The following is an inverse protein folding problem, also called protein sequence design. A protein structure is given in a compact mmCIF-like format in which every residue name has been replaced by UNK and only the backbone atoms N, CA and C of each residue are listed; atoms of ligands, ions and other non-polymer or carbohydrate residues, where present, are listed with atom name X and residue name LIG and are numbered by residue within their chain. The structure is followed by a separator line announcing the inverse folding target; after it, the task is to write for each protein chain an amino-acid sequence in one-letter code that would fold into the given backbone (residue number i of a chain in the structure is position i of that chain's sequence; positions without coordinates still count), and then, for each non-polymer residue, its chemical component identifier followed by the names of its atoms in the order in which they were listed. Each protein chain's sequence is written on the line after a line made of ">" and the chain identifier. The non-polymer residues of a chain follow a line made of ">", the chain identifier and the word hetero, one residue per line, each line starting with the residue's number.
data_IF_123635730586
#
_entry.id   IF_123635730586
#
_cell.length_a   1.000
_cell.length_b   1.000
_cell.length_c   1.000
_cell.angle_alpha   90.00
_cell.angle_beta   90.00
_cell.angle_gamma   90.00
#
_symmetry.space_group_name_H-M   'P 1'
#
loop_
_entity.id
_entity.type
_entity.pdbx_description
1 polymer ?
#
# COMPACT_ATOMS: atom_id res chain seq x y z
N UNK A 1 -23.35 17.02 5.13
CA UNK A 1 -22.78 16.80 6.26
C UNK A 1 -23.00 15.25 6.53
N UNK A 2 -21.65 14.56 5.52
CA UNK A 2 -22.07 12.94 5.96
C UNK A 2 -22.58 11.87 7.60
N UNK A 3 -23.32 11.94 7.52
CA UNK A 3 -24.02 10.99 8.95
C UNK A 3 -24.05 9.96 8.86
N UNK A 4 -22.46 9.37 9.69
CA UNK A 4 -22.13 7.97 9.50
C UNK A 4 -23.67 7.58 10.49
N UNK A 5 -24.69 6.93 10.09
CA UNK A 5 -25.31 5.85 10.68
C UNK A 5 -24.93 4.60 11.36
N UNK A 6 -25.10 4.70 12.63
CA UNK A 6 -24.32 3.91 13.92
C UNK A 6 -24.54 2.45 12.71
N UNK A 7 -25.90 2.32 12.84
CA UNK A 7 -26.46 0.81 12.63
C UNK A 7 -25.63 0.48 11.54
N UNK A 8 -25.81 1.02 10.47
CA UNK A 8 -25.08 0.81 9.19
C UNK A 8 -23.81 0.63 8.85
N UNK A 9 -22.67 1.46 9.84
CA UNK A 9 -21.78 1.34 10.22
C UNK A 9 -21.53 -0.45 11.00
N UNK A 10 -22.25 -0.72 12.16
CA UNK A 10 -22.33 -1.76 12.78
C UNK A 10 -22.25 -2.99 11.86
N UNK A 11 -23.21 -2.70 10.94
CA UNK A 11 -23.96 -3.98 10.12
C UNK A 11 -22.52 -4.44 9.13
N UNK A 12 -21.93 -2.76 8.58
CA UNK A 12 -21.23 -3.46 7.59
C UNK A 12 -19.97 -3.31 7.95
N UNK A 13 -19.43 -3.18 9.00
CA UNK A 13 -18.52 -3.63 9.81
C UNK A 13 -18.30 -5.01 10.48
N UNK A 14 -19.64 -5.77 10.99
CA UNK A 14 -19.65 -6.95 11.36
C UNK A 14 -19.67 -8.11 10.56
N UNK A 15 -19.34 -7.91 9.28
CA UNK A 15 -19.26 -9.17 7.84
C UNK A 15 -17.22 -8.60 8.04
N UNK A 16 -16.81 -8.17 8.14
CA UNK A 16 -15.56 -7.56 7.72
C UNK A 16 -15.11 -9.01 7.73
N UNK A 17 -14.85 -9.49 9.48
CA UNK A 17 -13.92 -10.70 9.50
C UNK A 17 -14.51 -11.91 8.14
N UNK A 18 -15.66 -12.13 7.66
CA UNK A 18 -15.81 -13.11 7.25
C UNK A 18 -15.11 -12.50 5.34
N UNK A 19 -14.40 -11.80 5.15
CA UNK A 19 -13.96 -11.20 4.44
C UNK A 19 -12.61 -11.68 3.68
N UNK A 20 -12.03 -12.38 2.58
CA UNK A 20 -10.64 -12.54 2.62
C UNK A 20 -10.24 -12.04 1.31
N UNK A 21 -8.77 -11.07 1.85
CA UNK A 21 -8.29 -10.23 0.77
C UNK A 21 -6.86 -11.06 0.24
N UNK A 22 -6.86 -10.64 -0.91
CA UNK A 22 -5.29 -10.57 -1.71
C UNK A 22 -4.60 -9.42 -1.88
N UNK A 23 -3.61 -9.13 -0.90
CA UNK A 23 -2.78 -8.04 -0.78
C UNK A 23 -1.96 -8.62 -2.01
N UNK A 24 -1.73 -7.98 -2.81
CA UNK A 24 0.08 -8.11 -3.95
C UNK A 24 0.82 -7.16 -3.80
N UNK A 25 2.16 -6.95 -3.50
CA UNK A 25 2.77 -5.85 -3.51
C UNK A 25 4.34 -5.33 -3.01
N UNK A 26 4.80 -4.73 -2.57
CA UNK A 26 6.18 -4.76 -2.24
C UNK A 26 6.11 -4.72 -0.64
N UNK A 27 6.60 -6.01 -0.05
CA UNK A 27 6.40 -6.01 1.30
C UNK A 27 8.11 -5.20 1.42
N UNK A 28 7.98 -4.63 2.59
CA UNK A 28 8.66 -3.26 3.46
C UNK A 28 8.82 -3.94 4.79
N UNK A 29 10.52 -4.19 5.43
CA UNK A 29 10.24 -3.85 7.33
C UNK A 29 10.56 -2.44 7.19
N UNK A 30 10.05 -1.86 8.04
CA UNK A 30 10.29 -0.51 8.98
C UNK A 30 10.98 -0.92 9.41
N UNK A 31 12.09 -0.73 9.79
CA UNK A 31 12.99 -0.51 11.44
C UNK A 31 13.76 0.58 11.84
N UNK A 32 13.42 0.91 13.23
CA UNK A 32 13.00 2.13 13.84
C UNK A 32 14.35 1.78 14.90
N UNK A 33 15.29 2.68 14.85
CA UNK A 33 16.42 2.44 15.31
C UNK A 33 16.46 3.71 16.92
N UNK A 34 15.98 3.65 17.90
CA UNK A 34 15.08 4.78 19.04
C UNK A 34 16.74 4.92 20.31
N UNK A 35 16.93 6.41 19.98
CA UNK A 35 18.33 6.43 20.98
C UNK A 35 18.38 8.18 21.83
N UNK A 36 19.42 8.41 21.72
CA UNK A 36 19.75 9.38 22.33
C UNK A 36 20.91 10.26 21.26
N UNK A 37 21.17 11.23 21.71
CA UNK A 37 22.39 12.50 20.49
C UNK A 37 23.03 13.13 22.04
N UNK A 38 24.02 12.79 22.48
CA UNK A 38 25.09 13.46 23.55
C UNK A 38 26.20 14.00 22.87
N UNK A 39 26.66 13.56 21.72
CA UNK A 39 27.78 14.26 21.28
C UNK A 39 27.79 14.32 19.81
N UNK A 40 28.85 14.94 19.03
CA UNK A 40 29.16 15.15 17.43
C UNK A 40 30.41 13.90 17.70
N UNK A 41 30.65 13.47 16.61
CA UNK A 41 31.82 12.26 16.42
C UNK A 41 32.75 13.31 16.21
N UNK A 42 34.09 12.65 16.73
CA UNK A 42 35.52 13.54 16.27
C UNK A 42 35.82 12.87 14.81
N UNK A 43 35.59 12.51 14.31
CA UNK A 43 35.21 11.77 12.82
C UNK A 43 35.35 12.39 11.74
N UNK A 44 33.91 12.98 11.54
CA UNK A 44 33.05 13.88 11.14
C UNK A 44 32.38 14.63 11.66
N UNK A 45 31.77 15.51 11.11
CA UNK A 45 30.57 16.69 12.10
C UNK A 45 29.18 16.11 11.43
N UNK A 46 29.03 14.57 12.15
CA UNK A 46 27.75 13.87 12.43
C UNK A 46 27.49 13.71 13.80
N UNK A 47 26.46 13.79 14.44
CA UNK A 47 25.76 13.47 15.48
C UNK A 47 26.00 11.78 15.88
N UNK A 48 26.55 11.50 17.33
CA UNK A 48 26.89 9.65 17.66
C UNK A 48 25.43 9.88 18.19
N UNK A 49 24.42 8.90 17.29
CA UNK A 49 23.05 8.40 18.01
C UNK A 49 23.58 7.07 19.14
N UNK A 50 22.80 7.17 20.01
CA UNK A 50 23.61 5.96 21.39
C UNK A 50 21.63 5.17 21.18
N UNK A 51 21.72 3.95 20.50
CA UNK A 51 20.63 3.42 20.58
C UNK A 51 19.81 2.65 21.52
N UNK A 52 18.87 2.84 22.34
CA UNK A 52 18.74 2.24 23.39
C UNK A 52 17.71 1.09 22.89
N UNK A 53 16.88 1.38 22.10
CA UNK A 53 15.27 0.55 21.43
C UNK A 53 15.38 0.66 20.62
N UNK A 54 15.02 -0.93 19.75
CA UNK A 54 14.86 -1.37 18.22
C UNK A 54 13.89 -1.68 18.13
N UNK A 55 13.27 -1.51 16.98
CA UNK A 55 12.04 -1.81 16.48
C UNK A 55 11.33 -2.45 15.23
N UNK A 56 11.29 -3.45 14.55
CA UNK A 56 11.06 -3.75 13.16
C UNK A 56 9.69 -3.96 13.19
N UNK A 57 8.65 -3.60 11.94
CA UNK A 57 7.17 -3.51 11.74
C UNK A 57 7.44 -4.01 10.48
N UNK A 58 6.15 -4.11 9.82
CA UNK A 58 5.83 -4.27 8.50
C UNK A 58 5.56 -2.90 7.76
N UNK A 59 6.32 -2.68 6.83
CA UNK A 59 5.40 -1.68 6.32
C UNK A 59 5.37 -1.61 4.54
N UNK A 60 4.87 -0.77 3.44
CA UNK A 60 4.19 -0.97 2.34
C UNK A 60 3.20 -1.88 2.47
N UNK A 61 3.16 -3.13 1.80
CA UNK A 61 1.52 -3.82 1.20
C UNK A 61 1.53 -4.91 2.71
N UNK A 62 3.06 -4.92 3.17
CA UNK A 62 2.83 -5.82 5.02
C UNK A 62 1.89 -4.80 6.07
N UNK A 63 1.93 -3.24 5.93
CA UNK A 63 1.22 -2.47 6.54
C UNK A 63 -0.40 -2.17 6.13
N UNK A 64 -0.54 -2.35 4.96
CA UNK A 64 -1.65 -2.99 4.87
C UNK A 64 -2.87 -3.97 5.39
N UNK A 65 -1.46 -5.20 5.30
CA UNK A 65 -2.10 -6.51 5.93
C UNK A 65 -2.33 -6.35 7.40
N UNK A 66 -1.29 -5.13 8.12
CA UNK A 66 -1.76 -4.94 9.35
C UNK A 66 -2.85 -3.91 9.58
N UNK A 67 -3.21 -3.49 8.66
CA UNK A 67 -5.04 -2.22 9.05
C UNK A 67 -6.19 -3.35 8.32
N UNK A 68 -6.09 -4.42 7.60
CA UNK A 68 -7.19 -5.58 7.54
C UNK A 68 -7.03 -6.66 8.55
N UNK A 69 -5.82 -6.71 8.84
CA UNK A 69 -5.92 -7.65 10.25
C UNK A 69 -6.16 -7.11 11.52
N UNK A 70 -6.02 -5.71 12.06
CA UNK A 70 -6.86 -4.78 13.17
C UNK A 70 -8.06 -4.64 12.53
N UNK A 71 -8.81 -4.37 11.14
CA UNK A 71 -10.47 -4.85 10.96
C UNK A 71 -11.01 -6.17 11.54
N UNK A 72 -10.00 -6.78 11.66
CA UNK A 72 -10.77 -8.42 12.06
C UNK A 72 -10.62 -9.13 10.87
N UNK A 73 -10.12 -8.52 9.15
CA UNK A 73 -10.16 -8.46 8.13
C UNK A 73 -9.20 -10.01 7.84
N UNK A 74 -9.04 -11.18 7.48
CA UNK A 74 -8.47 -12.37 6.55
C UNK A 74 -7.74 -11.73 5.33
N UNK A 75 -6.12 -12.21 5.24
CA UNK A 75 -5.58 -11.89 4.10
C UNK A 75 -4.59 -12.84 3.81
N UNK A 76 -4.39 -13.34 2.59
CA UNK A 76 -3.64 -13.91 1.50
C UNK A 76 -2.38 -12.97 1.15
N UNK A 77 -0.97 -13.46 1.49
CA UNK A 77 0.02 -12.32 1.14
C UNK A 77 0.49 -12.88 -0.11
N UNK A 78 1.09 -12.39 -1.27
CA UNK A 78 1.37 -12.55 -2.42
C UNK A 78 2.35 -11.32 -2.64
N UNK A 79 3.85 -12.23 -2.93
CA UNK A 79 4.72 -10.78 -3.14
C UNK A 79 6.47 -11.24 -3.35
N UNK A 80 7.30 -10.51 -3.31
CA UNK A 80 8.67 -11.09 -3.06
C UNK A 80 9.37 -10.15 -1.59
N UNK A 81 10.39 -11.33 -1.15
CA UNK A 81 11.48 -10.93 -0.57
C UNK A 81 12.45 -11.56 -0.79
N UNK A 82 13.84 -11.08 -0.07
CA UNK A 82 15.22 -11.76 -0.78
C UNK A 82 15.40 -12.93 -0.04
N UNK A 83 15.84 -13.55 -0.33
CA UNK A 83 16.82 -15.24 0.13
C UNK A 83 17.99 -14.66 1.50
N UNK A 84 16.97 -14.16 2.21
CA UNK A 84 17.88 -13.56 3.67
C UNK A 84 17.23 -13.60 4.81
N UNK A 85 17.86 -12.95 6.19
CA UNK A 85 16.90 -13.18 7.60
C UNK A 85 16.26 -12.14 7.91
N UNK A 86 16.13 -11.37 6.64
CA UNK A 86 15.21 -10.02 7.23
C UNK A 86 13.91 -10.84 6.62
N UNK A 87 13.58 -11.49 5.60
CA UNK A 87 12.43 -12.51 4.79
C UNK A 87 12.02 -13.22 6.04
N UNK A 88 12.99 -13.76 6.68
CA UNK A 88 12.06 -14.77 7.73
C UNK A 88 11.37 -13.53 9.07
N UNK A 89 12.34 -12.62 8.87
CA UNK A 89 11.70 -11.89 10.38
C UNK A 89 10.33 -11.51 9.36
N UNK A 90 10.35 -10.69 8.14
CA UNK A 90 9.29 -10.51 7.37
C UNK A 90 7.75 -11.43 7.36
N UNK A 91 8.30 -12.95 7.55
CA UNK A 91 7.50 -14.43 7.72
C UNK A 91 6.88 -14.17 8.58
N UNK A 92 7.96 -13.78 9.96
CA UNK A 92 7.50 -14.05 11.28
C UNK A 92 6.45 -12.71 11.61
N UNK A 93 6.63 -11.45 11.25
CA UNK A 93 5.62 -10.59 11.59
C UNK A 93 3.95 -10.83 10.40
N UNK A 94 4.40 -10.98 9.51
CA UNK A 94 3.05 -11.72 8.80
C UNK A 94 1.99 -12.64 9.61
N UNK A 95 3.07 -13.41 10.10
CA UNK A 95 2.11 -14.54 11.03
C UNK A 95 1.96 -14.21 11.91
N UNK A 96 2.09 -13.13 12.56
CA UNK A 96 1.46 -12.50 13.92
C UNK A 96 0.00 -11.39 13.60
N UNK A 97 0.16 -11.16 12.27
CA UNK A 97 -1.16 -10.94 11.79
C UNK A 97 -2.06 -12.05 11.22
N UNK A 98 -3.55 -11.38 11.15
CA UNK A 98 -4.90 -12.16 10.56
C UNK A 98 -4.16 -12.97 9.15
N UNK A 99 -3.22 -12.67 8.57
CA UNK A 99 -2.93 -13.47 7.40
C UNK A 99 -2.56 -15.00 7.46
N UNK A 100 -3.24 -15.70 6.03
CA UNK A 100 -3.14 -16.99 6.15
C UNK A 100 -1.72 -17.29 5.67
N UNK A 101 -1.10 -18.29 6.51
CA UNK A 101 0.15 -18.52 6.43
C UNK A 101 0.71 -19.53 5.81
N UNK A 102 -0.72 -20.74 5.62
CA UNK A 102 -0.65 -21.40 4.14
C UNK A 102 -0.58 -21.19 3.16
N UNK A 103 -1.43 -20.42 2.94
CA UNK A 103 -1.60 -19.42 1.38
C UNK A 103 -0.71 -18.48 0.99
N UNK A 104 -0.24 -18.26 1.94
CA UNK A 104 1.17 -17.11 1.77
C UNK A 104 2.22 -17.14 0.66
N UNK A 105 2.60 -16.02 0.06
CA UNK A 105 3.90 -16.58 -1.35
C UNK A 105 4.07 -15.57 -1.35
N UNK A 106 5.51 -15.77 -0.55
CA UNK A 106 6.57 -14.63 -0.95
C UNK A 106 7.61 -15.25 -2.04
N UNK A 107 7.97 -14.67 -2.92
CA UNK A 107 9.21 -14.83 -3.96
C UNK A 107 10.44 -14.94 -3.07
N UNK A 108 11.29 -15.92 -2.52
CA UNK A 108 12.60 -15.52 -2.28
C UNK A 108 13.49 -15.72 -3.25
N UNK A 109 14.16 -14.13 -3.29
CA UNK A 109 14.82 -13.62 -4.55
C UNK A 109 16.55 -13.87 -4.42
N UNK A 110 16.83 -14.49 -5.13
CA UNK A 110 18.37 -14.56 -4.61
C UNK A 110 19.06 -13.16 -5.75
N UNK A 111 18.70 -12.34 -6.04
CA UNK A 111 18.73 -11.52 -7.07
C UNK A 111 18.81 -10.07 -5.94
N UNK A 112 17.85 -9.78 -5.17
CA UNK A 112 17.36 -8.66 -4.94
C UNK A 112 17.70 -8.75 -2.62
N UNK A 113 18.28 -8.04 -2.16
CA UNK A 113 17.40 -8.14 -0.80
C UNK A 113 16.23 -7.91 -0.38
N UNK A 114 15.66 -8.38 0.92
CA UNK A 114 14.80 -7.70 1.66
C UNK A 114 14.60 -6.73 1.58
N UNK A 115 13.65 -5.78 1.72
CA UNK A 115 13.60 -4.34 1.87
C UNK A 115 13.58 -3.94 2.55
N UNK A 116 14.13 -3.08 3.69
CA UNK A 116 14.56 -2.35 4.63
C UNK A 116 14.87 -1.23 4.37
N UNK A 117 13.99 -0.34 5.81
CA UNK A 117 14.20 0.99 6.12
C UNK A 117 13.73 1.23 6.96
N UNK A 118 15.42 1.85 7.23
CA UNK A 118 15.83 2.50 9.01
C UNK A 118 15.97 3.43 9.27
N UNK A 119 14.91 3.74 9.91
CA UNK A 119 14.73 5.30 10.71
C UNK A 119 15.90 5.44 12.12
N UNK A 120 16.76 6.00 12.14
CA UNK A 120 17.41 6.39 13.33
C UNK A 120 16.79 8.00 13.94
N UNK A 121 16.19 7.68 14.99
CA UNK A 121 15.54 8.72 15.56
C UNK A 121 16.65 9.07 17.39
N UNK A 122 16.87 10.17 17.20
CA UNK A 122 16.96 10.90 18.52
C UNK A 122 16.20 11.61 19.11
N UNK A 123 15.76 11.76 20.32
CA UNK A 123 14.29 12.29 21.12
C UNK A 123 13.33 12.16 19.80
N UNK A 124 12.79 13.16 19.99
CA UNK A 124 11.70 13.39 18.61
C UNK A 124 12.11 13.45 17.35
N UNK A 125 13.44 13.66 17.05
CA UNK A 125 13.71 13.83 15.96
C UNK A 125 14.26 12.87 15.01
N UNK A 126 13.73 12.81 14.00
CA UNK A 126 14.86 11.44 12.88
C UNK A 126 15.85 12.14 12.47
N UNK A 127 16.90 11.59 12.20
CA UNK A 127 18.12 11.99 12.19
C UNK A 127 18.50 11.71 11.09
N UNK A 128 18.33 9.93 10.25
CA UNK A 128 18.13 10.33 9.12
C UNK A 128 18.02 8.66 8.89
N UNK A 129 17.74 8.40 7.46
CA UNK A 129 17.00 7.14 7.23
C UNK A 129 18.25 6.33 6.38
N UNK A 130 18.07 5.18 6.48
CA UNK A 130 18.96 4.16 6.10
C UNK A 130 18.18 3.17 5.08
N UNK A 131 17.85 3.17 3.96
CA UNK A 131 17.75 2.18 2.87
C UNK A 131 18.32 1.29 2.41
N UNK A 132 18.06 -0.24 2.64
CA UNK A 132 18.81 -1.48 1.88
C UNK A 132 17.18 -1.78 1.28
N UNK A 133 17.92 -1.75 -0.73
CA UNK A 133 16.94 -2.50 -1.22
C UNK A 133 17.21 -2.28 -2.67
N UNK A 134 17.17 -2.95 -4.02
CA UNK A 134 17.64 -3.13 -4.93
C UNK A 134 15.93 -2.58 -5.80
N UNK A 135 16.22 -1.73 -6.74
CA UNK A 135 15.39 -1.66 -7.72
C UNK A 135 15.52 -2.04 -9.02
N UNK A 136 15.14 -3.34 -8.82
CA UNK A 136 14.95 -4.84 -9.65
C UNK A 136 13.66 -5.64 -10.13
N UNK A 137 13.05 -5.32 -11.15
CA UNK A 137 11.62 -5.82 -11.63
C UNK A 137 11.65 -7.79 -11.41
N UNK A 138 10.60 -8.09 -10.56
CA UNK A 138 10.66 -9.40 -11.27
C UNK A 138 11.09 -10.26 -11.86
N UNK A 139 12.28 -11.62 -12.12
CA UNK A 139 11.82 -12.27 -13.56
C UNK A 139 10.54 -13.04 -14.06
N UNK A 140 10.71 -13.08 -15.48
CA UNK A 140 9.58 -14.26 -15.98
C UNK A 140 9.45 -14.99 -15.15
N UNK A 141 10.41 -16.30 -14.76
CA UNK A 141 9.86 -17.41 -13.73
C UNK A 141 9.45 -17.05 -12.44
N UNK A 142 9.78 -15.97 -11.91
CA UNK A 142 9.26 -14.82 -10.57
C UNK A 142 8.07 -14.50 -10.95
N UNK A 143 7.75 -14.22 -11.75
CA UNK A 143 6.44 -13.58 -12.60
C UNK A 143 5.29 -14.74 -13.03
N UNK A 144 5.66 -16.07 -13.43
CA UNK A 144 4.84 -16.81 -14.03
C UNK A 144 4.65 -18.01 -12.42
N UNK A 145 5.46 -18.01 -11.23
CA UNK A 145 5.00 -18.21 -10.20
C UNK A 145 4.20 -17.86 -9.39
N UNK A 146 4.55 -16.14 -8.94
CA UNK A 146 3.10 -15.21 -8.88
C UNK A 146 2.24 -15.60 -8.96
N UNK A 147 1.95 -15.52 -10.33
CA UNK A 147 0.61 -15.87 -11.38
C UNK A 147 -0.08 -17.23 -11.20
N UNK A 148 0.90 -17.66 -11.08
CA UNK A 148 0.35 -19.18 -10.49
C UNK A 148 -0.01 -19.31 -9.43
N UNK A 149 0.52 -18.72 -8.35
CA UNK A 149 0.36 -18.56 -6.83
C UNK A 149 -1.08 -17.80 -6.63
N UNK A 150 -1.56 -16.69 -7.41
CA UNK A 150 -2.61 -15.87 -7.32
C UNK A 150 -3.87 -16.95 -8.20
N UNK A 151 -3.79 -16.99 -9.11
CA UNK A 151 -4.90 -17.64 -9.70
C UNK A 151 -5.60 -18.58 -9.28
N UNK A 152 -4.43 -19.70 -8.58
CA UNK A 152 -4.70 -21.04 -7.49
C UNK A 152 -5.56 -19.98 -5.93
N UNK A 153 -5.45 -19.43 -6.07
CA UNK A 153 -6.37 -18.03 -4.53
C UNK A 153 -7.23 -17.08 -4.79
N UNK A 154 -7.74 -16.85 -6.27
CA UNK A 154 -8.36 -15.78 -6.67
C UNK A 154 -10.06 -16.19 -6.29
N UNK A 155 -10.22 -17.22 -6.46
CA UNK A 155 -11.86 -17.94 -6.46
C UNK A 155 -12.43 -18.22 -5.16
N UNK A 156 -11.42 -18.02 -3.80
CA UNK A 156 -11.82 -17.87 -2.51
C UNK A 156 -11.53 -16.23 -2.21
N UNK A 157 -11.17 -15.35 -2.80
CA UNK A 157 -11.17 -14.33 -2.12
C UNK A 157 -11.97 -13.20 -2.66
N UNK A 158 -12.28 -12.38 -1.83
CA UNK A 158 -13.89 -11.42 -2.14
C UNK A 158 -13.36 -10.39 -3.26
N UNK A 159 -11.99 -9.67 -2.09
CA UNK A 159 -11.37 -8.64 -3.50
C UNK A 159 -9.79 -8.59 -3.10
N UNK A 160 -8.67 -8.14 -4.35
CA UNK A 160 -7.93 -7.67 -4.27
C UNK A 160 -7.11 -6.22 -4.08
N UNK A 161 -5.80 -6.09 -3.71
CA UNK A 161 -5.40 -5.14 -3.20
C UNK A 161 -4.25 -5.24 -3.95
N UNK A 162 -3.90 -4.17 -4.91
CA UNK A 162 -2.41 -4.33 -5.63
C UNK A 162 -1.77 -2.60 -4.69
N UNK A 163 -0.65 -3.20 -4.01
CA UNK A 163 0.39 -2.26 -3.13
C UNK A 163 1.40 -1.91 -3.71
N UNK A 164 1.22 -1.13 -4.38
CA UNK A 164 2.76 -0.65 -5.49
C UNK A 164 3.24 0.47 -5.09
N UNK A 165 4.86 0.18 -4.72
CA UNK A 165 5.52 0.83 -4.14
C UNK A 165 7.13 0.89 -4.87
N UNK A 166 6.66 0.86 -6.29
CA UNK A 166 7.52 0.88 -7.16
C UNK A 166 9.23 0.31 -7.08
N UNK A 167 8.88 -1.45 -6.30
CA UNK A 167 10.01 -1.81 -5.70
C UNK A 167 10.36 -3.24 -6.82
N UNK A 168 9.22 -3.27 -8.08
CA UNK A 168 9.89 -4.50 -8.74
C UNK A 168 8.82 -5.43 -8.51
N UNK A 169 7.87 -5.61 -7.70
CA UNK A 169 7.08 -6.97 -7.54
C UNK A 169 5.77 -6.53 -8.85
N UNK A 170 5.29 -5.68 -8.96
CA UNK A 170 4.65 -5.09 -9.83
C UNK A 170 5.02 -4.72 -11.10
N UNK A 171 4.74 -5.66 -11.85
CA UNK A 171 5.65 -5.28 -12.96
C UNK A 171 4.20 -5.20 -13.96
N UNK A 172 4.28 -4.31 -15.04
CA UNK A 172 3.46 -4.57 -16.54
C UNK A 172 2.44 -6.04 -16.62
N UNK A 173 3.59 -7.16 -16.29
CA UNK A 173 2.52 -8.16 -16.66
C UNK A 173 1.85 -8.89 -15.55
N UNK A 174 2.24 -8.63 -14.62
CA UNK A 174 1.71 -8.83 -13.18
C UNK A 174 0.54 -7.96 -12.80
N UNK A 175 0.64 -6.54 -13.37
CA UNK A 175 -0.56 -5.56 -13.35
C UNK A 175 -1.85 -5.78 -14.29
N UNK A 176 -1.55 -6.18 -15.35
CA UNK A 176 -2.48 -6.32 -16.47
C UNK A 176 -2.88 -7.94 -16.38
N UNK A 177 -2.00 -8.90 -15.99
CA UNK A 177 -2.89 -10.64 -15.70
C UNK A 177 -3.86 -10.44 -14.68
N UNK A 178 -3.17 -9.95 -13.38
CA UNK A 178 -4.08 -9.71 -12.21
C UNK A 178 -5.26 -9.32 -12.51
N UNK A 179 -4.89 -7.87 -13.02
CA UNK A 179 -6.68 -7.02 -13.31
C UNK A 179 -6.99 -7.91 -14.14
N UNK A 180 -6.64 -8.51 -14.99
CA UNK A 180 -7.71 -9.27 -15.78
C UNK A 180 -8.73 -10.17 -15.70
N UNK A 181 -7.72 -11.04 -14.72
CA UNK A 181 -8.03 -12.42 -13.99
C UNK A 181 -9.26 -12.06 -13.20
N UNK A 182 -9.16 -10.63 -12.25
CA UNK A 182 -10.30 -10.48 -11.74
C UNK A 182 -11.43 -10.07 -12.21
N UNK A 183 -11.15 -9.09 -13.38
CA UNK A 183 -12.52 -9.04 -13.87
C UNK A 183 -13.17 -10.15 -14.47
N UNK A 184 -12.50 -11.39 -15.22
CA UNK A 184 -13.04 -12.28 -15.72
C UNK A 184 -13.76 -12.87 -14.23
N UNK A 185 -13.87 -13.03 -13.13
CA UNK A 185 -14.25 -13.67 -11.91
C UNK A 185 -15.28 -12.62 -11.17
N UNK A 186 -15.06 -11.70 -11.40
CA UNK A 186 -16.00 -10.54 -11.32
C UNK A 186 -15.51 -9.98 -9.54
N UNK A 187 -14.53 -9.97 -9.44
CA UNK A 187 -13.60 -9.38 -8.00
C UNK A 187 -12.83 -8.41 -8.38
N UNK A 188 -13.18 -7.58 -6.89
CA UNK A 188 -12.95 -6.01 -6.59
C UNK A 188 -11.25 -5.87 -6.77
N UNK A 189 -10.82 -5.17 -7.52
CA UNK A 189 -9.50 -4.86 -7.57
C UNK A 189 -9.03 -3.55 -7.30
N UNK A 190 -8.85 -3.21 -5.72
CA UNK A 190 -8.04 -1.63 -5.22
C UNK A 190 -6.89 -1.86 -5.74
N UNK A 191 -6.27 -0.20 -5.67
CA UNK A 191 -4.70 0.02 -6.19
C UNK A 191 -4.35 1.45 -5.17
N UNK A 192 -3.52 0.92 -4.64
CA UNK A 192 -2.60 2.28 -4.27
C UNK A 192 -1.85 2.32 -5.18
N UNK A 193 -1.51 3.27 -6.51
CA UNK A 193 -0.59 3.61 -7.60
C UNK A 193 0.79 4.17 -7.54
N UNK A 194 2.11 4.00 -7.72
CA UNK A 194 2.71 4.82 -7.95
C UNK A 194 2.85 5.27 -8.97
N UNK A 195 3.41 6.85 -9.24
CA UNK A 195 3.45 7.79 -11.04
C UNK A 195 3.96 7.28 -11.93
N UNK A 196 4.87 6.31 -11.42
CA UNK A 196 5.55 5.13 -12.87
C UNK A 196 4.75 4.39 -13.25
N UNK A 197 3.92 3.62 -12.59
CA UNK A 197 2.99 2.49 -13.09
C UNK A 197 1.35 2.83 -13.25
N UNK A 198 1.02 4.40 -13.16
CA UNK A 198 -0.17 4.57 -13.09
C UNK A 198 -1.30 4.51 -14.00
N UNK A 199 -0.97 4.41 -15.41
CA UNK A 199 -1.33 4.02 -16.37
C UNK A 199 -1.75 2.51 -17.02
N UNK A 200 -1.06 1.89 -16.34
CA UNK A 200 -0.97 0.33 -15.95
C UNK A 200 -2.36 0.03 -15.76
N UNK A 201 -2.75 0.74 -15.07
CA UNK A 201 -3.85 -0.22 -13.77
C UNK A 201 -5.05 -0.03 -14.82
N UNK A 202 -5.10 -0.95 -15.93
CA UNK A 202 -6.37 -0.45 -16.62
C UNK A 202 -7.03 -1.63 -16.03
N UNK A 203 -8.54 -1.05 -16.01
CA UNK A 203 -9.84 -2.00 -15.68
C UNK A 203 -9.86 -2.53 -14.53
N UNK A 204 -8.93 -1.89 -13.14
CA UNK A 204 -9.17 -1.92 -12.12
C UNK A 204 -10.54 -1.28 -11.51
N UNK A 205 -11.06 -1.72 -10.33
CA UNK A 205 -12.14 -1.50 -9.62
C UNK A 205 -11.99 -0.24 -8.98
N UNK A 206 -11.28 0.73 -8.63
CA UNK A 206 -11.26 1.46 -7.55
C UNK A 206 -9.46 2.33 -7.52
N UNK A 207 -8.42 3.07 -7.85
CA UNK A 207 -7.78 3.48 -7.78
C UNK A 207 -7.72 4.83 -6.18
N UNK A 208 -6.81 4.63 -6.09
CA UNK A 208 -6.50 5.16 -4.60
C UNK A 208 -5.52 6.62 -4.70
N UNK A 209 -4.86 7.18 -5.52
CA UNK A 209 -3.85 7.93 -5.74
C UNK A 209 -4.25 8.88 -4.47
N UNK A 210 -2.65 9.76 -3.88
CA UNK A 210 -3.09 11.36 -3.40
C UNK A 210 -3.01 11.95 -4.68
N UNK A 211 -3.57 13.38 -4.22
CA UNK A 211 -4.11 14.54 -4.97
C UNK A 211 -2.49 14.71 -5.59
N UNK A 212 -1.13 14.74 -4.86
CA UNK A 212 0.10 14.90 -6.19
C UNK A 212 0.53 13.93 -6.90
N UNK A 213 0.00 12.64 -6.56
CA UNK A 213 0.79 11.42 -7.40
C UNK A 213 -0.71 11.64 -8.60
N UNK A 214 -2.30 12.09 -8.60
CA UNK A 214 -2.96 12.43 -9.63
C UNK A 214 -2.87 13.32 -10.57
N UNK A 215 -2.16 14.42 -9.79
CA UNK A 215 -1.57 15.17 -10.34
C UNK A 215 -0.59 15.60 -11.47
N UNK A 216 0.54 14.93 -11.02
CA UNK A 216 1.93 14.24 -11.87
C UNK A 216 1.44 13.25 -12.64
N UNK A 217 0.32 12.26 -12.37
CA UNK A 217 -0.24 11.54 -13.93
C UNK A 217 -0.80 12.13 -14.88
N UNK A 218 -2.23 13.37 -14.10
CA UNK A 218 -2.37 14.04 -15.40
C UNK A 218 -1.91 15.67 -16.15
N UNK A 219 -0.59 15.62 -15.35
CA UNK A 219 0.37 16.74 -15.93
C UNK A 219 -0.05 18.24 -15.23
N UNK A 220 -0.80 18.03 -14.18
CA UNK A 220 -1.04 19.78 -13.40
C UNK A 220 -1.17 19.19 -12.36
N UNK A 221 -1.00 20.67 -11.54
CA UNK A 221 -1.40 20.47 -9.36
C UNK A 221 -2.77 20.34 -9.63
N UNK A 222 -3.25 19.88 -8.75
CA UNK A 222 -4.68 20.04 -7.90
C UNK A 222 -5.05 20.13 -6.74
N UNK A 223 -5.40 21.48 -6.58
CA UNK A 223 -5.55 22.62 -5.57
C UNK A 223 -6.53 22.98 -5.18
N UNK A 224 -8.29 22.73 -6.54
CA UNK A 224 -9.50 23.17 -6.00
C UNK A 224 -10.15 21.97 -6.11
N UNK A 225 -11.89 21.83 -6.34
CA UNK A 225 -12.55 20.88 -6.27
C UNK A 225 -12.65 20.69 -7.91
N UNK A 226 -12.60 21.97 -8.41
CA UNK A 226 -13.11 21.34 -9.95
C UNK A 226 -11.83 20.68 -10.70
N UNK A 227 -10.62 21.38 -10.15
CA UNK A 227 -9.43 20.72 -10.55
C UNK A 227 -9.68 19.03 -10.23
N UNK A 228 -9.54 19.00 -9.03
CA UNK A 228 -9.93 17.32 -8.65
C UNK A 228 -10.86 16.46 -9.49
N UNK A 229 -12.28 17.48 -9.36
CA UNK A 229 -13.35 16.52 -10.51
C UNK A 229 -12.56 16.19 -11.73
N UNK A 230 -11.77 17.29 -12.49
CA UNK A 230 -11.65 17.43 -13.73
C UNK A 230 -10.70 15.77 -13.94
N UNK A 231 -9.46 16.25 -13.02
CA UNK A 231 -8.69 15.10 -13.02
C UNK A 231 -9.19 13.45 -12.87
N UNK A 232 -9.86 13.55 -11.83
CA UNK A 232 -10.74 12.36 -11.71
C UNK A 232 -11.15 11.43 -12.96
N UNK A 233 -12.14 12.43 -13.42
CA UNK A 233 -13.08 12.51 -14.97
C UNK A 233 -11.86 11.81 -16.16
N UNK A 234 -10.82 13.06 -16.34
CA UNK A 234 -9.42 12.63 -17.07
C UNK A 234 -8.90 10.76 -16.56
N UNK A 235 -8.72 10.64 -15.57
CA UNK A 235 -8.16 9.31 -14.86
C UNK A 235 -9.16 8.23 -15.45
N UNK A 236 -10.18 8.58 -14.86
CA UNK A 236 -11.57 7.09 -14.94
C UNK A 236 -11.55 6.97 -16.43
N UNK A 237 -11.68 8.05 -17.63
CA UNK A 237 -11.60 7.84 -19.05
C UNK A 237 -10.32 6.88 -19.68
N UNK A 238 -9.35 7.27 -18.54
CA UNK A 238 -7.85 6.94 -19.55
C UNK A 238 -7.87 5.00 -19.01
N UNK A 239 -8.34 4.77 -18.08
CA UNK A 239 -8.24 3.60 -17.06
C UNK A 239 -9.32 2.88 -17.20
N UNK A 240 -9.91 3.42 -17.83
CA UNK A 240 -11.76 2.67 -17.74
C UNK A 240 -11.80 2.63 -16.34
N UNK A 241 -11.52 3.07 -15.39
CA UNK A 241 -11.94 2.09 -14.13
C UNK A 241 -13.43 2.82 -13.31
N UNK A 242 -14.31 1.90 -12.78
CA UNK A 242 -15.37 2.45 -12.00
C UNK A 242 -15.26 3.71 -11.20
N UNK A 243 -14.18 4.09 -10.55
CA UNK A 243 -14.27 4.99 -9.53
C UNK A 243 -12.97 5.26 -9.35
N UNK A 244 -12.04 6.30 -8.91
CA UNK A 244 -11.30 6.65 -8.33
C UNK A 244 -11.46 7.70 -7.08
N UNK A 245 -10.85 7.12 -6.17
CA UNK A 245 -10.68 8.17 -5.25
C UNK A 245 -9.18 8.64 -4.70
N UNK A 246 -9.32 10.39 -4.65
CA UNK A 246 -7.95 10.84 -4.36
C UNK A 246 -8.00 11.40 -3.05
N UNK A 247 -6.94 11.13 -2.38
CA UNK A 247 -6.94 11.48 -1.32
C UNK A 247 -5.86 12.90 -1.18
N UNK A 248 -6.62 13.90 -0.32
CA UNK A 248 -6.22 15.38 0.06
C UNK A 248 -5.77 15.71 1.34
N UNK A 249 -5.14 14.98 2.16
CA UNK A 249 -4.69 15.34 3.21
C UNK A 249 -5.62 16.02 4.17
N UNK A 250 -5.43 17.37 4.17
CA UNK A 250 -5.98 18.05 5.12
C UNK A 250 -7.76 18.51 5.03
N UNK A 251 -7.85 18.55 3.06
CA UNK A 251 -9.29 18.75 2.93
C UNK A 251 -9.60 17.32 2.82
N UNK A 252 -9.81 16.27 3.19
CA UNK A 252 -9.95 14.73 3.22
C UNK A 252 -9.86 14.08 1.93
N UNK A 253 -10.97 13.81 1.40
CA UNK A 253 -10.11 13.26 0.13
C UNK A 253 -11.91 12.91 -0.83
N UNK A 254 -11.75 12.73 -2.16
CA UNK A 254 -12.80 12.79 -3.26
C UNK A 254 -13.24 11.68 -3.52
N UNK A 255 -13.88 11.05 -3.93
CA UNK A 255 -14.16 9.99 -4.37
C UNK A 255 -15.39 10.08 -5.88
N UNK A 256 -15.20 9.94 -6.76
CA UNK A 256 -15.87 9.79 -8.30
C UNK A 256 -16.59 8.22 -8.37
N UNK A 257 -17.24 8.74 -8.78
CA UNK A 257 -18.62 7.36 -9.11
C UNK A 257 -18.72 7.35 -10.93
N UNK A 258 -17.89 6.94 -11.84
CA UNK A 258 -18.33 6.85 -12.90
C UNK A 258 -19.60 6.48 -13.62
N UNK A 259 -20.46 5.46 -12.64
CA UNK A 259 -21.78 5.30 -13.19
C UNK A 259 -22.63 6.51 -13.04
N UNK A 260 -22.13 7.21 -12.16
CA UNK A 260 -23.25 8.39 -11.41
C UNK A 260 -22.59 9.66 -12.04
N UNK A 261 -21.44 9.87 -12.80
CA UNK A 261 -21.24 11.17 -13.04
C UNK A 261 -20.86 12.14 -12.47
N UNK A 262 -20.46 11.71 -10.61
CA UNK A 262 -20.57 12.19 -9.33
C UNK A 262 -19.70 12.16 -8.83
N UNK A 263 -19.03 12.91 -8.31
CA UNK A 263 -17.82 13.33 -7.18
C UNK A 263 -18.38 13.33 -5.96
N UNK A 264 -17.82 12.92 -4.58
CA UNK A 264 -18.33 13.05 -3.37
C UNK A 264 -16.64 13.15 -3.04
N UNK A 265 -17.09 14.58 -1.73
CA UNK A 265 -15.67 14.74 -1.15
C UNK A 265 -16.41 14.58 0.37
N UNK A 266 -15.48 14.29 1.12
CA UNK A 266 -15.46 13.63 2.37
C UNK A 266 -14.56 14.53 2.83
N UNK A 267 -14.60 14.74 3.80
CA UNK A 267 -13.40 15.52 4.93
C UNK A 267 -13.07 14.96 5.75
N UNK A 268 -11.59 16.11 6.06
CA UNK A 268 -11.10 15.20 7.54
C UNK A 268 -11.87 15.27 8.47
N UNK A 269 -11.61 14.28 9.49
CA UNK A 269 -12.33 14.61 10.70
C UNK A 269 -10.93 14.71 11.68
N UNK A 270 -9.76 14.75 11.13
CA UNK A 270 -8.24 14.86 11.91
C UNK A 270 -8.25 15.78 13.02
N UNK A 271 -8.03 16.30 13.78
CA UNK A 271 -7.94 18.03 14.57
C UNK A 271 -6.21 18.33 14.41
N UNK A 272 -5.36 16.78 14.76
CA UNK A 272 -4.05 17.44 14.72
C UNK A 272 -3.47 16.40 14.32
N UNK A 273 -2.48 16.40 13.33
CA UNK A 273 -1.49 15.59 12.40
C UNK A 273 -0.33 15.27 13.09
N UNK A 274 -0.20 13.71 13.33
CA UNK A 274 1.45 13.68 13.96
C UNK A 274 1.98 12.91 13.34
N UNK A 275 1.32 12.11 12.64
CA UNK A 275 2.58 11.32 11.53
C UNK A 275 1.93 10.98 10.33
N UNK A 276 2.27 11.33 9.49
CA UNK A 276 1.25 10.88 7.82
C UNK A 276 1.48 10.10 7.10
N UNK A 277 2.64 8.85 7.65
CA UNK A 277 3.37 7.99 6.97
C UNK A 277 2.17 6.63 6.89
N UNK A 278 2.32 5.76 5.86
CA UNK A 278 1.06 4.99 5.72
C UNK A 278 -0.59 5.44 5.82
N UNK A 279 -0.76 6.70 5.41
CA UNK A 279 -2.02 7.23 5.82
C UNK A 279 -2.73 6.52 4.39
N UNK A 280 -2.12 6.16 3.48
CA UNK A 280 -2.68 5.74 1.85
C UNK A 280 -2.77 4.60 2.19
N UNK A 281 -1.94 3.62 2.97
CA UNK A 281 -2.18 2.32 3.15
C UNK A 281 -3.53 2.23 3.91
N UNK A 282 -3.53 2.88 4.88
CA UNK A 282 -4.91 2.90 5.87
C UNK A 282 -6.56 2.94 5.46
N UNK A 283 -6.16 3.79 3.82
CA UNK A 283 -7.37 4.23 3.17
C UNK A 283 -7.37 3.08 1.87
N UNK A 284 -6.76 2.19 1.46
CA UNK A 284 -6.85 1.37 0.71
C UNK A 284 -7.34 0.22 1.08
N UNK A 285 -6.85 -0.33 2.28
CA UNK A 285 -7.27 -0.94 3.53
C UNK A 285 -8.71 -1.00 3.46
#
# INVERSE_FOLDING_TARGET
>A
MYYLDRNRFQTSTENLKNLNIIVIGDFILDEYLIGEVNRISPEAPVPVVWVRKEKITLGGAGNVVKNLSSLGVKSVVLGRAGKDEKANILLDLLARENSDTEKNFLIRSESVPTILKTRVIAGHQQVCRIDKEELKPISREEEDSLLKAFSERIDSADAVILSDYDKGTLTPRIIEEVSKLCRERDKIVTVDPQVSHFFLYNGVSILTPNHHEAGKAVGRKLETDLEILSAAEEIVRKLSCPSVMITRGEKGMSIYVTSKKEIYHIPTVAQEVFDVTGAGDTVIS
#
